data_IF_006361216348
#
_entry.id   IF_006361216348
#
_cell.length_a   1.000
_cell.length_b   1.000
_cell.length_c   1.000
_cell.angle_alpha   90.00
_cell.angle_beta   90.00
_cell.angle_gamma   90.00
#
_symmetry.space_group_name_H-M   'P 1'
#
loop_
_entity.id
_entity.type
_entity.pdbx_description
1 polymer ?
#
# COMPACT_ATOMS: atom_id res chain seq x y z
N UNK A 1 17.57 17.43 -4.19
CA UNK A 1 18.18 16.18 -3.75
C UNK A 1 17.77 15.49 -2.65
N UNK A 2 18.13 14.58 -1.81
CA UNK A 2 17.75 14.65 -0.54
C UNK A 2 17.56 16.17 0.30
N UNK A 3 16.70 16.15 0.90
CA UNK A 3 16.50 17.27 2.24
C UNK A 3 16.02 16.64 3.42
N UNK A 4 17.55 16.30 4.16
CA UNK A 4 17.09 15.97 5.79
C UNK A 4 17.16 17.20 6.90
N UNK A 5 16.04 16.60 7.92
CA UNK A 5 15.96 17.05 9.03
C UNK A 5 16.77 17.22 10.14
N UNK A 6 17.83 17.25 10.93
CA UNK A 6 18.54 17.13 11.96
C UNK A 6 17.25 16.44 13.19
N UNK A 7 17.72 15.26 13.49
CA UNK A 7 16.55 14.90 14.79
C UNK A 7 17.24 13.90 15.61
N UNK A 8 17.47 14.37 16.92
CA UNK A 8 17.77 13.54 18.24
C UNK A 8 16.54 12.82 18.84
N UNK A 9 16.72 11.32 18.39
CA UNK A 9 15.65 10.35 18.92
C UNK A 9 15.76 10.30 20.06
N UNK A 10 14.33 10.08 20.98
CA UNK A 10 14.67 9.98 22.61
C UNK A 10 15.12 8.62 22.55
N UNK A 11 16.00 8.11 23.57
CA UNK A 11 16.37 6.72 23.71
C UNK A 11 14.41 5.38 24.01
N UNK A 12 13.74 5.65 23.98
CA UNK A 12 13.06 5.25 24.21
C UNK A 12 12.36 4.72 22.58
N UNK A 13 12.72 5.02 21.45
CA UNK A 13 12.07 5.16 20.15
C UNK A 13 12.57 3.89 19.34
N UNK A 14 12.24 3.33 18.54
CA UNK A 14 12.90 2.59 17.45
C UNK A 14 13.52 3.33 16.18
N UNK A 15 14.63 3.11 16.09
CA UNK A 15 15.10 3.73 14.60
C UNK A 15 15.86 2.66 13.84
N UNK A 16 14.66 1.78 12.92
CA UNK A 16 14.82 0.73 12.17
C UNK A 16 15.90 0.66 11.06
N UNK A 17 15.60 2.38 10.67
CA UNK A 17 16.90 2.46 9.54
C UNK A 17 17.75 3.71 10.27
N UNK A 18 19.06 3.88 9.95
CA UNK A 18 19.84 4.92 9.79
C UNK A 18 20.70 5.75 8.72
N UNK A 19 20.61 6.49 8.51
CA UNK A 19 20.91 7.44 7.68
C UNK A 19 22.68 6.83 6.64
N UNK A 20 23.02 7.01 5.59
CA UNK A 20 23.81 6.50 4.81
C UNK A 20 24.95 7.59 5.16
N UNK A 21 26.19 7.91 5.28
CA UNK A 21 26.35 9.04 5.20
C UNK A 21 26.94 9.35 3.94
N UNK A 22 26.90 10.40 3.13
CA UNK A 22 27.25 11.28 2.06
C UNK A 22 28.55 10.23 1.54
N UNK A 23 28.45 9.95 -0.04
CA UNK A 23 29.93 9.76 -0.62
C UNK A 23 29.94 10.06 -1.63
N UNK A 24 31.06 10.26 -2.35
CA UNK A 24 31.34 10.34 -3.54
C UNK A 24 30.49 9.40 -5.05
N UNK A 25 29.99 10.09 -5.71
CA UNK A 25 29.79 9.94 -6.71
C UNK A 25 29.53 9.18 -8.37
N UNK A 26 31.19 9.94 -7.73
CA UNK A 26 32.39 9.78 -8.86
C UNK A 26 33.79 9.86 -8.41
N UNK A 27 34.82 9.33 -8.90
CA UNK A 27 34.79 8.28 -9.68
C UNK A 27 34.24 6.62 -9.32
N UNK A 28 33.96 6.10 -10.34
CA UNK A 28 33.00 5.12 -10.04
C UNK A 28 33.56 3.95 -9.01
N UNK A 29 34.96 4.03 -8.83
CA UNK A 29 36.08 3.22 -8.22
C UNK A 29 35.53 3.76 -6.53
N UNK A 30 35.45 5.09 -6.31
CA UNK A 30 34.93 5.67 -5.28
C UNK A 30 33.68 6.04 -4.57
N UNK A 31 32.94 4.78 -5.25
CA UNK A 31 31.15 5.18 -4.80
C UNK A 31 30.99 3.75 -3.92
N UNK A 32 31.20 3.94 -2.67
CA UNK A 32 31.20 3.46 -1.79
C UNK A 32 31.03 4.54 -0.15
N UNK A 33 30.09 3.94 0.81
CA UNK A 33 30.33 4.65 1.98
C UNK A 33 31.53 4.16 2.70
N UNK A 34 32.25 5.18 3.37
CA UNK A 34 33.70 5.40 4.26
C UNK A 34 33.10 5.30 5.60
N UNK A 35 32.02 5.80 5.80
CA UNK A 35 31.18 5.09 7.55
C UNK A 35 30.33 4.85 7.56
N UNK A 36 30.06 4.15 8.74
CA UNK A 36 28.93 3.11 9.48
C UNK A 36 27.81 4.19 9.09
N UNK A 37 26.37 3.74 8.60
CA UNK A 37 25.14 4.49 9.18
C UNK A 37 25.36 4.92 10.29
N UNK A 38 24.80 6.16 10.62
CA UNK A 38 24.33 7.22 11.74
C UNK A 38 22.86 8.02 11.84
N UNK A 39 22.54 8.43 12.73
CA UNK A 39 21.67 9.21 12.73
C UNK A 39 20.32 8.18 12.54
N UNK A 40 18.72 9.04 12.87
CA UNK A 40 18.10 8.04 12.46
C UNK A 40 17.34 8.73 11.63
N UNK A 41 17.07 7.10 9.79
CA UNK A 41 16.33 7.75 8.70
C UNK A 41 14.87 7.84 9.22
N UNK A 42 14.48 6.33 9.90
CA UNK A 42 13.28 6.42 10.06
C UNK A 42 12.98 6.17 11.67
N UNK A 43 12.15 6.40 12.32
CA UNK A 43 11.96 6.22 13.95
C UNK A 43 10.25 5.92 13.60
N UNK A 44 10.18 4.81 14.44
CA UNK A 44 8.92 4.23 14.87
C UNK A 44 9.24 4.28 16.39
N UNK A 45 7.38 4.97 16.73
CA UNK A 45 6.90 4.95 18.13
C UNK A 45 5.70 4.40 18.65
N UNK A 46 5.37 3.15 19.53
CA UNK A 46 4.40 3.25 19.95
C UNK A 46 4.15 4.57 20.95
N UNK A 47 2.98 4.90 21.21
CA UNK A 47 3.01 6.03 22.06
C UNK A 47 2.57 5.77 23.78
N UNK A 48 2.14 4.20 23.87
CA UNK A 48 1.40 3.60 25.00
C UNK A 48 -0.02 4.11 25.23
N UNK A 49 -0.69 5.09 24.38
CA UNK A 49 -1.75 4.96 24.54
C UNK A 49 -2.81 4.83 23.40
N UNK A 50 -2.03 3.52 22.65
CA UNK A 50 -2.83 3.08 21.77
C UNK A 50 -2.81 3.69 20.33
N UNK A 51 -1.60 4.38 19.85
CA UNK A 51 -1.16 5.15 19.01
C UNK A 51 0.03 4.93 18.31
N UNK A 52 0.44 4.60 17.01
CA UNK A 52 1.33 4.55 16.40
C UNK A 52 1.81 5.26 15.69
N UNK A 53 3.61 5.88 15.54
CA UNK A 53 3.81 7.10 14.67
C UNK A 53 4.95 6.62 14.06
N UNK A 54 5.16 6.47 12.74
CA UNK A 54 6.33 6.81 11.89
C UNK A 54 6.70 7.79 11.66
N UNK A 55 7.83 8.51 12.23
CA UNK A 55 8.73 9.58 11.48
C UNK A 55 10.08 9.46 10.27
N UNK A 56 9.55 10.30 9.25
CA UNK A 56 10.64 9.97 8.57
C UNK A 56 11.41 11.33 8.23
N UNK A 57 12.30 11.75 8.79
CA UNK A 57 12.99 12.93 8.85
C UNK A 57 13.90 13.49 7.78
N UNK A 58 13.14 13.30 6.49
CA UNK A 58 13.40 13.58 5.31
C UNK A 58 12.33 13.72 4.29
N UNK A 59 12.56 14.09 3.37
CA UNK A 59 11.84 14.20 1.89
C UNK A 59 11.36 12.89 1.05
N UNK A 60 11.38 12.17 1.79
CA UNK A 60 11.09 10.64 0.73
C UNK A 60 9.85 10.65 -0.25
N UNK A 61 9.14 11.28 -0.15
CA UNK A 61 7.89 11.45 -0.75
C UNK A 61 7.94 12.40 -1.90
N UNK A 62 9.02 13.33 -1.94
CA UNK A 62 9.15 14.43 -2.82
C UNK A 62 10.32 13.16 -3.42
N UNK A 63 11.16 12.60 -2.79
CA UNK A 63 12.37 11.33 -3.90
C UNK A 63 11.57 10.78 -4.32
N UNK A 64 10.93 10.26 -3.89
CA UNK A 64 9.82 8.85 -4.32
C UNK A 64 9.76 9.34 -5.37
N UNK A 65 8.17 10.45 -6.07
CA UNK A 65 8.01 11.38 -6.55
C UNK A 65 9.27 11.65 -8.08
N UNK A 66 10.15 11.78 -7.70
CA UNK A 66 10.74 12.10 -8.66
C UNK A 66 11.89 11.15 -9.42
N UNK A 67 12.06 9.79 -8.48
CA UNK A 67 12.96 9.10 -9.01
C UNK A 67 12.53 7.43 -8.93
N UNK A 68 10.96 7.48 -8.31
CA UNK A 68 9.85 6.15 -8.54
C UNK A 68 11.13 4.81 -7.95
N UNK A 69 11.78 4.78 -6.92
CA UNK A 69 12.66 3.98 -6.38
C UNK A 69 11.80 2.90 -5.72
N UNK A 70 11.63 1.82 -5.85
CA UNK A 70 11.04 1.16 -5.54
C UNK A 70 10.93 0.72 -4.08
N UNK A 71 12.35 0.90 -4.00
CA UNK A 71 12.26 0.98 -2.13
C UNK A 71 11.73 1.68 -0.83
N UNK A 72 12.14 2.82 -1.93
CA UNK A 72 11.33 4.20 -1.37
C UNK A 72 9.77 3.74 -1.26
N UNK A 73 8.82 3.16 -2.01
CA UNK A 73 7.84 3.01 -2.15
C UNK A 73 7.30 1.64 -1.52
N UNK A 74 8.70 0.85 -0.68
CA UNK A 74 7.83 -0.11 0.14
C UNK A 74 8.19 0.21 1.22
N UNK A 75 9.01 1.21 1.85
CA UNK A 75 9.36 1.83 2.66
C UNK A 75 8.22 2.80 3.34
N UNK A 76 7.47 3.64 2.37
CA UNK A 76 6.52 4.44 2.81
C UNK A 76 5.11 3.26 2.85
N UNK A 77 5.05 1.68 2.28
CA UNK A 77 3.94 1.51 2.41
C UNK A 77 4.09 0.54 3.80
N UNK A 78 5.43 -0.10 4.45
CA UNK A 78 5.53 -0.90 5.63
C UNK A 78 5.43 0.95 6.70
N UNK A 79 5.77 1.87 6.28
CA UNK A 79 5.04 2.50 7.63
C UNK A 79 3.86 2.99 7.77
N UNK A 80 3.00 3.17 6.83
CA UNK A 80 1.54 2.95 7.13
C UNK A 80 1.27 1.48 7.39
N UNK A 81 1.63 0.61 7.01
CA UNK A 81 1.25 -0.94 7.39
C UNK A 81 1.20 -1.00 8.83
N UNK A 82 2.63 -0.46 9.32
CA UNK A 82 3.17 -0.37 10.66
C UNK A 82 2.19 -0.11 11.38
N UNK A 83 1.70 1.67 11.25
CA UNK A 83 1.09 2.41 11.60
C UNK A 83 -0.26 2.12 12.19
N UNK A 84 -1.07 1.23 10.77
CA UNK A 84 -2.15 0.93 11.22
C UNK A 84 -2.71 0.14 12.10
N UNK A 85 -1.42 -0.84 12.61
CA UNK A 85 -1.19 -1.59 13.79
C UNK A 85 -2.26 -2.68 13.53
N UNK A 86 -3.06 -3.04 12.82
CA UNK A 86 -4.15 -4.10 12.40
C UNK A 86 -3.74 -4.04 11.03
N UNK A 87 -4.89 -5.44 10.22
CA UNK A 87 -4.87 -5.80 9.17
C UNK A 87 -5.82 -5.14 8.31
N UNK A 88 -5.66 -4.76 6.80
CA UNK A 88 -6.63 -3.81 6.24
C UNK A 88 -8.00 -4.67 5.78
N UNK A 89 -9.14 -3.84 6.11
CA UNK A 89 -10.45 -3.55 5.74
C UNK A 89 -10.65 -4.57 4.42
N UNK A 90 -9.38 -4.43 3.53
CA UNK A 90 -9.74 -4.99 2.17
C UNK A 90 -8.11 -5.15 1.67
N UNK A 91 -7.64 -6.32 1.15
CA UNK A 91 -6.51 -6.21 0.53
C UNK A 91 -6.84 -6.68 -0.92
N UNK A 92 -5.90 -6.42 -1.58
CA UNK A 92 -6.15 -7.17 -3.54
C UNK A 92 -4.78 -7.36 -3.46
N UNK A 93 -5.03 -8.38 -4.11
CA UNK A 93 -3.36 -9.04 -4.53
C UNK A 93 -3.50 -9.09 -5.88
N UNK A 94 -2.60 -9.25 -6.85
CA UNK A 94 -2.81 -9.36 -8.06
C UNK A 94 -1.40 -8.29 -9.08
N UNK A 95 -1.19 -8.98 -10.50
CA UNK A 95 -0.30 -7.99 -11.23
C UNK A 95 -0.92 -6.82 -11.46
N UNK A 96 -0.43 -5.44 -11.49
CA UNK A 96 -0.29 -4.27 -11.83
C UNK A 96 -1.00 -3.52 -10.53
N UNK A 97 -0.75 -1.96 -11.56
CA UNK A 97 -0.85 -1.09 -9.97
C UNK A 97 -2.67 -0.68 -10.18
N UNK A 98 -3.24 -0.75 -8.91
CA UNK A 98 -4.51 -0.73 -8.92
C UNK A 98 -5.18 -0.08 -7.28
N UNK A 99 -6.02 1.28 -8.08
CA UNK A 99 -6.15 2.60 -7.31
C UNK A 99 -7.70 1.84 -6.45
N UNK A 100 -8.01 1.83 -5.31
CA UNK A 100 -8.82 0.88 -4.20
C UNK A 100 -9.78 2.59 -3.91
N UNK A 101 -10.63 2.04 -3.93
CA UNK A 101 -11.94 2.76 -3.19
C UNK A 101 -12.62 1.86 -2.77
N UNK A 102 -13.32 1.92 -1.10
CA UNK A 102 -14.11 1.21 -0.54
C UNK A 102 -15.29 2.09 0.20
N UNK A 103 -16.32 2.21 -0.09
CA UNK A 103 -17.54 2.46 0.53
C UNK A 103 -18.60 1.55 1.04
N UNK A 104 -18.73 1.66 2.40
CA UNK A 104 -19.13 0.60 3.10
C UNK A 104 -20.62 1.08 3.91
N UNK A 105 -21.54 0.06 4.21
CA UNK A 105 -22.51 0.39 4.46
C UNK A 105 -22.98 -0.56 5.76
N UNK A 106 -24.40 -0.88 6.49
CA UNK A 106 -24.81 -1.78 7.46
C UNK A 106 -24.74 -3.29 6.98
N UNK A 107 -25.14 -3.11 5.72
CA UNK A 107 -25.45 -4.88 5.24
C UNK A 107 -24.45 -5.02 4.00
N UNK A 108 -23.71 -4.13 3.61
CA UNK A 108 -23.07 -4.04 2.21
C UNK A 108 -21.47 -3.30 2.00
N UNK A 109 -20.81 -3.85 1.02
CA UNK A 109 -19.56 -2.85 0.68
C UNK A 109 -19.48 -2.56 -0.54
N UNK A 110 -18.89 -1.59 -1.66
CA UNK A 110 -18.77 -1.70 -2.84
C UNK A 110 -17.31 -1.49 -2.82
N UNK A 111 -16.42 -1.62 -4.01
CA UNK A 111 -15.11 -1.67 -3.95
C UNK A 111 -14.56 -1.63 -5.47
N UNK A 112 -14.34 -0.50 -5.52
CA UNK A 112 -13.99 0.41 -6.56
C UNK A 112 -12.58 -0.49 -7.06
N UNK A 113 -11.88 -0.91 -8.25
CA UNK A 113 -10.86 -1.43 -8.37
C UNK A 113 -10.46 -0.74 -9.79
N UNK A 114 -9.63 0.54 -9.39
CA UNK A 114 -9.27 1.30 -11.01
C UNK A 114 -7.93 0.71 -11.13
N UNK A 115 -7.79 0.17 -12.66
CA UNK A 115 -6.29 -0.04 -13.07
C UNK A 115 -5.88 0.74 -13.91
N UNK A 116 -4.89 1.30 -13.27
CA UNK A 116 -3.53 2.65 -13.39
C UNK A 116 -2.86 1.72 -14.10
N UNK A 117 -2.61 0.64 -14.47
CA UNK A 117 -1.26 -0.04 -14.84
C UNK A 117 -1.17 0.09 -16.21
N UNK A 118 0.09 1.11 -16.45
CA UNK A 118 0.51 1.39 -17.86
C UNK A 118 2.14 1.77 -17.40
N UNK A 119 2.61 1.76 -19.10
CA UNK A 119 4.34 1.94 -19.27
C UNK A 119 4.44 3.63 -18.53
N UNK A 120 3.55 4.51 -19.06
CA UNK A 120 3.34 6.08 -18.83
C UNK A 120 2.65 6.51 -17.67
N UNK A 121 2.08 5.50 -16.28
CA UNK A 121 0.94 5.51 -15.52
C UNK A 121 1.19 7.01 -14.79
N UNK A 122 2.32 7.82 -14.76
CA UNK A 122 2.60 8.98 -14.49
C UNK A 122 2.46 10.32 -15.00
N UNK A 123 2.03 10.08 -16.46
CA UNK A 123 1.52 10.98 -17.28
C UNK A 123 -0.02 10.94 -17.62
N UNK A 124 -0.70 12.51 -17.73
CA UNK A 124 -1.99 12.00 -18.07
C UNK A 124 -2.54 11.35 -19.69
N UNK A 125 -2.08 11.71 -20.43
CA UNK A 125 -1.77 11.15 -22.05
C UNK A 125 -2.20 9.91 -21.72
N UNK A 126 -3.13 9.12 -22.07
CA UNK A 126 -3.42 7.45 -22.44
C UNK A 126 -3.37 7.12 -23.80
N UNK A 127 -2.77 5.72 -24.12
CA UNK A 127 -2.98 5.96 -25.57
C UNK A 127 -3.69 4.72 -25.92
N UNK A 128 -3.57 3.57 -24.87
CA UNK A 128 -4.41 2.12 -24.95
C UNK A 128 -4.50 1.80 -23.24
N UNK A 129 -5.70 1.12 -22.82
CA UNK A 129 -5.98 0.57 -21.85
C UNK A 129 -5.01 -0.92 -21.89
N UNK A 130 -4.39 -1.44 -20.79
CA UNK A 130 -3.74 -2.49 -20.87
C UNK A 130 -3.99 -3.33 -19.98
N UNK A 131 -5.65 -3.82 -20.10
CA UNK A 131 -6.18 -5.35 -19.38
C UNK A 131 -5.34 -5.73 -18.01
N UNK A 132 -5.25 -5.59 -16.53
CA UNK A 132 -4.30 -6.97 -16.09
C UNK A 132 -5.53 -8.17 -16.09
N UNK A 133 -4.86 -9.34 -15.04
CA UNK A 133 -4.93 -10.66 -15.21
C UNK A 133 -6.30 -10.39 -13.44
N UNK A 134 -5.61 -11.64 -13.49
CA UNK A 134 -6.51 -12.19 -12.15
C UNK A 134 -5.87 -11.76 -10.99
N UNK A 135 -7.01 -10.97 -10.21
CA UNK A 135 -7.14 -10.37 -8.38
C UNK A 135 -7.55 -10.80 -7.66
N UNK A 136 -6.97 -11.12 -6.42
CA UNK A 136 -7.59 -11.59 -5.23
C UNK A 136 -8.25 -10.66 -4.35
N UNK A 137 -9.52 -10.64 -3.90
CA UNK A 137 -9.73 -9.38 -3.20
C UNK A 137 -10.07 -10.32 -1.80
N UNK A 138 -9.23 -9.68 -0.56
CA UNK A 138 -9.46 -10.32 0.77
C UNK A 138 -10.34 -9.12 1.40
N UNK A 139 -11.52 -9.27 2.24
CA UNK A 139 -12.14 -8.29 2.48
C UNK A 139 -12.61 -9.24 4.22
N UNK A 140 -12.01 -8.45 5.52
CA UNK A 140 -12.44 -8.64 6.25
C UNK A 140 -14.13 -7.87 7.01
N UNK A 141 -14.56 -9.22 7.18
CA UNK A 141 -16.32 -9.49 7.13
C UNK A 141 -16.79 -8.56 8.84
N UNK A 142 -17.73 -8.04 8.68
CA UNK A 142 -18.22 -7.33 10.07
C UNK A 142 -18.59 -8.97 11.06
N UNK A 143 -18.42 -8.37 12.61
CA UNK A 143 -18.39 -9.37 13.21
C UNK A 143 -19.81 -9.90 13.54
N UNK A 144 -19.96 -11.26 13.12
CA UNK A 144 -21.35 -12.07 13.31
C UNK A 144 -21.40 -12.11 12.14
N UNK A 145 -20.82 -11.64 10.95
CA UNK A 145 -21.57 -12.09 9.97
C UNK A 145 -20.51 -13.17 9.02
N UNK A 146 -21.15 -14.25 8.41
CA UNK A 146 -20.76 -15.64 8.61
C UNK A 146 -20.59 -16.09 6.49
N UNK A 147 -21.44 -15.26 5.91
CA UNK A 147 -21.79 -15.25 4.50
C UNK A 147 -21.97 -14.23 3.73
N UNK A 148 -21.54 -13.98 2.59
CA UNK A 148 -21.63 -13.08 1.97
C UNK A 148 -22.48 -13.24 0.29
N UNK A 149 -22.73 -12.38 -0.27
CA UNK A 149 -23.41 -12.34 -2.01
C UNK A 149 -22.55 -11.50 -2.50
N UNK A 150 -21.83 -11.88 -3.92
CA UNK A 150 -20.82 -10.93 -4.34
C UNK A 150 -21.68 -10.61 -5.94
N UNK A 151 -21.35 -9.20 -6.73
CA UNK A 151 -21.98 -9.29 -7.78
C UNK A 151 -20.50 -8.20 -8.01
N UNK A 152 -19.97 -8.39 -9.28
CA UNK A 152 -19.27 -8.07 -10.29
C UNK A 152 -19.78 -7.05 -10.95
N UNK A 153 -20.07 -5.45 -10.51
CA UNK A 153 -20.78 -4.66 -11.68
C UNK A 153 -20.74 -4.12 -13.18
N UNK A 154 -19.21 -4.00 -13.06
CA UNK A 154 -19.16 -3.56 -14.41
C UNK A 154 -19.16 -4.88 -15.30
N UNK A 155 -18.90 -6.17 -15.01
CA UNK A 155 -19.03 -7.34 -15.91
C UNK A 155 -20.47 -7.64 -15.68
N UNK A 156 -21.63 -7.19 -14.75
CA UNK A 156 -22.83 -7.52 -14.70
C UNK A 156 -23.14 -9.41 -14.18
N UNK A 157 -21.95 -9.46 -13.57
CA UNK A 157 -21.94 -11.12 -13.30
C UNK A 157 -21.59 -11.09 -11.40
N UNK A 158 -22.54 -12.55 -10.90
CA UNK A 158 -22.01 -12.95 -9.88
C UNK A 158 -20.85 -13.52 -9.91
N UNK A 159 -20.21 -13.32 -8.75
CA UNK A 159 -18.84 -14.09 -8.46
C UNK A 159 -18.83 -15.06 -6.81
N UNK A 160 -17.95 -16.04 -6.98
CA UNK A 160 -18.25 -16.97 -6.03
C UNK A 160 -17.80 -15.49 -5.06
N UNK A 161 -17.87 -16.03 -3.75
CA UNK A 161 -17.44 -16.14 -2.33
C UNK A 161 -16.92 -16.89 -1.27
N UNK A 162 -15.68 -17.19 -1.30
CA UNK A 162 -14.96 -18.08 -0.36
C UNK A 162 -14.50 -17.67 1.34
N UNK A 163 -15.47 -18.05 2.22
CA UNK A 163 -14.63 -17.49 3.60
C UNK A 163 -14.06 -18.13 4.25
N UNK A 164 -12.95 -17.67 4.69
CA UNK A 164 -11.40 -17.70 4.86
C UNK A 164 -11.65 -17.24 6.56
N UNK A 165 -11.58 -18.13 7.55
CA UNK A 165 -11.80 -17.27 9.20
C UNK A 165 -12.76 -16.25 9.29
N UNK A 166 -12.68 -14.94 8.98
CA UNK A 166 -13.57 -14.01 9.18
C UNK A 166 -13.10 -12.99 7.74
N UNK A 167 -12.71 -13.82 7.02
CA UNK A 167 -12.82 -13.23 5.74
C UNK A 167 -13.40 -13.72 4.48
N UNK A 168 -13.45 -12.76 3.99
CA UNK A 168 -14.50 -12.95 2.29
C UNK A 168 -13.39 -12.97 1.38
N UNK A 169 -12.98 -14.39 0.61
CA UNK A 169 -12.32 -14.09 -0.37
C UNK A 169 -13.05 -13.91 -1.93
N UNK A 170 -12.51 -13.24 -2.85
CA UNK A 170 -13.38 -12.91 -3.98
C UNK A 170 -12.47 -12.75 -5.19
N UNK A 171 -11.96 -13.37 -6.07
CA UNK A 171 -11.60 -13.82 -7.24
C UNK A 171 -12.07 -12.52 -8.49
N UNK A 172 -11.35 -11.70 -8.43
CA UNK A 172 -12.03 -10.95 -10.13
C UNK A 172 -11.02 -11.40 -11.62
N UNK A 173 -11.64 -11.77 -12.22
CA UNK A 173 -10.84 -12.67 -13.24
C UNK A 173 -10.04 -11.84 -13.97
N UNK A 174 -10.59 -10.35 -14.26
CA UNK A 174 -9.88 -9.38 -15.12
C UNK A 174 -10.29 -7.91 -14.76
N UNK A 175 -9.56 -6.94 -14.77
CA UNK A 175 -10.02 -5.66 -14.99
C UNK A 175 -9.14 -4.82 -16.57
N UNK A 176 -9.96 -4.49 -17.20
CA UNK A 176 -9.70 -3.64 -18.26
C UNK A 176 -8.84 -2.04 -17.81
N UNK A 177 -10.45 -1.19 -17.28
CA UNK A 177 -10.20 -0.24 -16.60
C UNK A 177 -10.87 -0.02 -15.45
N UNK A 178 -12.06 -0.94 -14.73
CA UNK A 178 -12.32 -0.69 -13.51
C UNK A 178 -13.47 -1.99 -13.69
N UNK A 179 -13.46 -2.64 -12.47
CA UNK A 179 -14.28 -2.98 -11.65
C UNK A 179 -14.85 -2.58 -10.86
N UNK A 180 -15.80 -3.12 -10.26
CA UNK A 180 -16.93 -2.83 -8.87
C UNK A 180 -17.28 -3.94 -8.41
N UNK A 181 -16.55 -4.47 -7.55
CA UNK A 181 -16.86 -5.45 -6.34
C UNK A 181 -17.87 -4.90 -5.06
N UNK A 182 -19.15 -5.69 -5.59
CA UNK A 182 -20.40 -5.37 -4.34
C UNK A 182 -20.80 -6.68 -3.67
N UNK A 183 -20.33 -6.41 -2.09
CA UNK A 183 -20.33 -7.53 -1.03
C UNK A 183 -21.50 -7.22 -0.66
N UNK A 184 -22.62 -8.22 -0.52
CA UNK A 184 -23.97 -7.69 0.51
C UNK A 184 -23.60 -9.32 1.69
N UNK A 185 -23.44 -8.41 2.86
CA UNK A 185 -23.41 -10.17 3.99
C UNK A 185 -24.85 -10.36 4.42
N UNK A 186 -24.77 -11.76 4.72
CA UNK A 186 -25.46 -11.61 5.60
C UNK A 186 -25.73 -12.32 6.94
N UNK A 187 -26.32 -12.50 7.98
CA UNK A 187 -26.33 -13.16 9.44
C UNK A 187 -26.37 -14.58 9.12
#
# INVERSE_FOLDING_TARGET
>A
GTHLIAVDANPDVETPFLYVPDFPDLPMEEVYPREAPNGAAVIARETGHGGRVVYIPWNIGEVFWKVLAPDHGRLISNAVNWALGQDHRVTVEGKGIIDIAVYENEDSMAIFLVNLTNPMMMKGPLREVYPIGEQTLSIDLPKGRSSATVKLLVKSEAASCKIVGNRAEITVPSIRDLETVHLTWHS
#
